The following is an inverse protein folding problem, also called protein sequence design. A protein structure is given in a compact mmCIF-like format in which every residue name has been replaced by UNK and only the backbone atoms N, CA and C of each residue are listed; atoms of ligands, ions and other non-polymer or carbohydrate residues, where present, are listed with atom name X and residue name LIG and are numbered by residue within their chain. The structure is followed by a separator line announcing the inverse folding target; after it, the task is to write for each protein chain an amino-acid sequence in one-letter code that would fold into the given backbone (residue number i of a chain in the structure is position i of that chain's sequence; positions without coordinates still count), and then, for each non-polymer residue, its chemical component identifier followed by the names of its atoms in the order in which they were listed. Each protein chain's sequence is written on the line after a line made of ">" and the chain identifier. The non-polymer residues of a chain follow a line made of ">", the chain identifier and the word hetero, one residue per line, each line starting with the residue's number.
data_IF_136167429517
#
_entry.id   IF_136167429517
#
_cell.length_a   1.000
_cell.length_b   1.000
_cell.length_c   1.000
_cell.angle_alpha   90.00
_cell.angle_beta   90.00
_cell.angle_gamma   90.00
#
_symmetry.space_group_name_H-M   'P 1'
#
loop_
_entity.id
_entity.type
_entity.pdbx_description
1 polymer ?
#
# COMPACT_ATOMS: atom_id res chain seq x y z
N UNK A 1 -1.65 -20.97 31.84
CA UNK A 1 -0.17 -19.79 31.71
C UNK A 1 0.16 -19.48 30.12
N UNK A 2 -1.14 -19.07 29.06
CA UNK A 2 -0.32 -18.70 27.56
C UNK A 2 -0.26 -17.58 27.34
N UNK A 3 -0.69 -16.79 28.42
CA UNK A 3 -0.16 -14.87 28.28
C UNK A 3 0.84 -14.59 28.40
N UNK A 4 2.28 -15.20 29.21
CA UNK A 4 3.14 -14.78 29.62
C UNK A 4 4.21 -14.69 28.33
N UNK A 5 4.25 -16.10 27.62
CA UNK A 5 5.03 -15.65 26.28
C UNK A 5 5.01 -14.31 25.25
N UNK A 6 3.74 -14.14 25.39
CA UNK A 6 3.67 -13.01 24.20
C UNK A 6 4.18 -11.55 24.49
N UNK A 7 4.54 -11.61 26.29
CA UNK A 7 5.26 -10.59 26.62
C UNK A 7 6.60 -10.60 27.03
N UNK A 8 7.48 -11.32 26.25
CA UNK A 8 8.74 -11.61 26.47
C UNK A 8 9.02 -10.76 25.00
N UNK A 9 10.24 -9.51 25.02
CA UNK A 9 10.78 -9.60 23.84
C UNK A 9 11.40 -10.42 22.87
N UNK A 10 11.10 -11.78 22.48
CA UNK A 10 11.37 -12.80 22.05
C UNK A 10 12.05 -12.29 20.62
N UNK A 11 13.06 -12.43 20.26
CA UNK A 11 13.79 -12.43 18.89
C UNK A 11 12.95 -13.37 18.24
N UNK A 12 12.97 -14.70 18.54
CA UNK A 12 12.21 -15.46 17.04
C UNK A 12 10.71 -14.84 17.00
N UNK A 13 10.16 -14.41 17.62
CA UNK A 13 8.30 -13.68 17.36
C UNK A 13 8.25 -12.20 16.79
N UNK A 14 8.50 -12.14 15.30
CA UNK A 14 8.20 -10.94 14.90
C UNK A 14 7.23 -9.97 15.69
N UNK A 15 7.64 -8.75 16.23
CA UNK A 15 6.62 -7.83 16.64
C UNK A 15 5.69 -7.34 15.29
N UNK A 16 4.17 -8.09 15.58
CA UNK A 16 3.67 -7.39 14.17
C UNK A 16 2.62 -5.89 14.67
N UNK A 17 2.89 -5.91 15.63
CA UNK A 17 2.79 -3.82 16.14
C UNK A 17 3.73 -2.61 15.37
N UNK A 18 4.69 -3.63 15.03
CA UNK A 18 5.65 -2.66 14.14
C UNK A 18 5.53 -2.56 12.92
N UNK A 19 4.85 -1.21 12.58
CA UNK A 19 4.92 -0.62 11.23
C UNK A 19 6.09 -0.89 10.58
N UNK A 20 7.42 -0.57 10.96
CA UNK A 20 8.47 -0.35 10.31
C UNK A 20 9.46 -1.86 10.03
N UNK A 21 8.76 -2.99 10.28
CA UNK A 21 8.82 -4.68 9.78
C UNK A 21 9.30 -4.45 8.76
N UNK A 22 10.03 -4.96 7.96
CA UNK A 22 10.63 -5.23 6.75
C UNK A 22 9.61 -5.66 5.97
N UNK A 23 8.61 -6.38 6.50
CA UNK A 23 7.79 -7.13 5.70
C UNK A 23 6.40 -6.33 5.56
N UNK A 24 6.03 -5.13 6.60
CA UNK A 24 5.10 -3.85 6.46
C UNK A 24 5.91 -3.08 5.87
N UNK A 25 7.04 -2.80 5.73
CA UNK A 25 7.46 -1.64 4.75
C UNK A 25 7.40 -2.83 3.12
N UNK A 26 7.58 -3.38 3.01
CA UNK A 26 7.45 -4.65 1.43
C UNK A 26 5.86 -4.26 0.97
N UNK A 27 4.63 -3.96 2.06
CA UNK A 27 3.47 -4.05 2.32
C UNK A 27 3.32 -2.93 1.95
N UNK A 28 3.68 -2.02 2.04
CA UNK A 28 3.25 -0.62 2.55
C UNK A 28 3.67 0.52 1.02
N UNK A 29 5.19 -0.15 0.32
CA UNK A 29 5.84 0.02 -1.03
C UNK A 29 4.57 -0.83 -1.97
N UNK A 30 4.13 -1.58 -1.75
CA UNK A 30 3.36 -2.28 -2.70
C UNK A 30 1.99 -1.70 -3.09
N UNK A 31 1.46 -1.57 -1.59
CA UNK A 31 0.07 -0.56 -1.45
C UNK A 31 0.00 0.83 -2.27
N UNK A 32 1.16 1.28 -2.37
CA UNK A 32 1.38 2.57 -2.52
C UNK A 32 0.81 2.16 -4.11
N UNK A 33 2.01 1.67 -4.92
CA UNK A 33 1.61 1.77 -6.34
C UNK A 33 0.11 0.69 -6.66
N UNK A 34 -0.29 0.13 -6.12
CA UNK A 34 -1.82 -0.92 -6.20
C UNK A 34 -2.88 -0.32 -6.15
N UNK A 35 -3.06 1.16 -5.23
CA UNK A 35 -3.66 2.12 -4.71
C UNK A 35 -3.88 2.95 -5.59
N UNK A 36 -2.71 3.40 -6.04
CA UNK A 36 -2.43 4.91 -7.46
C UNK A 36 -3.42 3.96 -8.67
N UNK A 37 -2.94 3.05 -9.36
CA UNK A 37 -3.75 2.42 -10.21
C UNK A 37 -4.61 1.64 -9.75
N UNK A 38 -5.92 1.36 -8.97
CA UNK A 38 -7.07 1.05 -8.68
C UNK A 38 -8.24 2.23 -8.66
N UNK A 39 -7.16 3.62 -7.95
CA UNK A 39 -8.21 4.40 -8.05
C UNK A 39 -7.97 5.17 -9.30
N UNK A 40 -7.53 4.96 -10.80
CA UNK A 40 -6.83 5.32 -11.94
C UNK A 40 -8.44 4.78 -12.40
N UNK A 41 -8.15 2.99 -12.37
CA UNK A 41 -9.21 2.39 -13.28
C UNK A 41 -10.41 2.80 -12.80
N UNK A 42 -10.94 3.00 -11.47
CA UNK A 42 -12.21 3.56 -10.74
C UNK A 42 -12.42 5.00 -11.19
N UNK A 43 -11.68 5.80 -11.80
CA UNK A 43 -12.16 7.53 -12.23
C UNK A 43 -12.52 6.76 -13.76
N UNK A 44 -11.49 5.77 -14.39
CA UNK A 44 -11.25 5.56 -16.20
C UNK A 44 -12.92 4.77 -16.18
N UNK A 45 -13.38 4.18 -15.13
CA UNK A 45 -14.83 3.60 -15.42
C UNK A 45 -15.89 4.69 -15.89
N UNK A 46 -15.97 6.00 -15.70
CA UNK A 46 -16.83 6.62 -15.87
C UNK A 46 -16.51 7.16 -17.02
N UNK A 47 -17.70 7.83 -17.58
CA UNK A 47 -17.60 7.95 -19.51
C UNK A 47 -16.92 9.33 -19.75
N UNK A 48 -15.41 9.36 -19.45
CA UNK A 48 -15.08 10.38 -19.49
C UNK A 48 -14.45 10.49 -21.26
N UNK A 49 -14.32 11.95 -21.21
CA UNK A 49 -12.94 11.93 -22.42
C UNK A 49 -11.85 11.52 -22.60
N UNK A 50 -11.43 11.04 -23.81
CA UNK A 50 -10.19 10.64 -23.51
C UNK A 50 -9.22 10.81 -23.29
N UNK A 51 -8.88 12.29 -23.71
CA UNK A 51 -8.01 13.56 -22.90
C UNK A 51 -8.16 13.70 -21.75
N UNK A 52 -9.06 13.48 -20.90
CA UNK A 52 -8.78 13.24 -19.55
C UNK A 52 -8.11 12.00 -18.66
N UNK A 53 -8.46 10.70 -19.32
CA UNK A 53 -8.87 9.29 -18.92
C UNK A 53 -6.56 9.56 -19.09
N UNK A 54 -6.47 10.21 -20.15
CA UNK A 54 -4.65 10.58 -20.47
C UNK A 54 -3.94 10.99 -19.31
N UNK A 55 -4.72 12.42 -19.18
CA UNK A 55 -4.48 13.35 -17.71
C UNK A 55 -4.05 12.89 -16.45
N UNK A 56 -5.14 12.17 -16.48
CA UNK A 56 -5.01 10.79 -14.86
C UNK A 56 -4.00 10.29 -14.72
N UNK A 57 -3.82 9.42 -16.03
CA UNK A 57 -3.03 8.36 -16.27
C UNK A 57 -1.13 9.39 -16.17
N UNK A 58 -1.17 10.43 -16.89
CA UNK A 58 0.23 11.13 -16.78
C UNK A 58 0.34 11.55 -15.16
N UNK A 59 -0.48 12.09 -14.76
CA UNK A 59 -0.23 12.48 -13.39
C UNK A 59 0.33 11.72 -12.26
N UNK A 60 -0.21 10.05 -12.28
CA UNK A 60 0.30 8.69 -12.03
C UNK A 60 1.53 8.72 -12.54
N UNK A 61 2.06 8.71 -13.68
CA UNK A 61 3.45 7.78 -14.23
C UNK A 61 4.21 9.49 -13.27
N UNK A 62 3.93 10.42 -13.31
CA UNK A 62 4.73 11.43 -13.49
C UNK A 62 5.01 12.32 -11.80
N UNK A 63 4.97 11.68 -11.40
CA UNK A 63 5.24 11.79 -9.14
C UNK A 63 6.49 12.31 -9.31
N UNK A 64 6.28 13.42 -8.86
CA UNK A 64 7.40 14.33 -8.58
C UNK A 64 7.84 15.05 -7.44
#
# INVERSE_FOLDING_TARGET
>A
MMSVKLRGNNPDIPDLSDQFRPTKLGEQFSELYDNEWTDALDALQTDFEERHAISILLDIVMVR
#
